data_IF_956629239667
#
_entry.id   IF_956629239667
#
_cell.length_a   1.000
_cell.length_b   1.000
_cell.length_c   1.000
_cell.angle_alpha   90.00
_cell.angle_beta   90.00
_cell.angle_gamma   90.00
#
_symmetry.space_group_name_H-M   'P 1'
#
loop_
_entity.id
_entity.type
_entity.pdbx_description
1 polymer ?
#
# COMPACT_ATOMS: atom_id res chain seq x y z
N UNK A 1 3.11 12.55 -86.83
CA UNK A 1 2.89 12.45 -85.42
C UNK A 1 2.68 11.82 -84.91
N UNK A 2 3.79 11.80 -83.57
CA UNK A 2 4.05 10.79 -82.86
C UNK A 2 4.14 11.27 -81.52
N UNK A 3 3.15 10.46 -80.64
CA UNK A 3 2.85 10.98 -79.20
C UNK A 3 4.13 10.23 -78.73
N UNK A 4 4.62 10.91 -77.64
CA UNK A 4 5.88 10.51 -76.90
C UNK A 4 4.72 10.27 -75.58
N UNK A 5 4.70 9.00 -74.94
CA UNK A 5 4.48 8.80 -73.42
C UNK A 5 5.33 9.18 -73.02
N UNK A 6 5.14 9.68 -71.63
CA UNK A 6 6.31 9.70 -70.38
C UNK A 6 5.45 8.71 -69.45
N UNK A 7 6.31 8.56 -69.04
CA UNK A 7 6.25 7.50 -67.59
C UNK A 7 6.73 7.93 -66.65
N UNK A 8 5.87 8.83 -65.60
CA UNK A 8 6.19 9.38 -64.62
C UNK A 8 6.38 8.33 -63.13
N UNK A 9 7.62 7.42 -63.44
CA UNK A 9 7.68 6.89 -61.71
C UNK A 9 7.87 7.97 -60.61
N UNK A 10 6.54 7.39 -59.88
CA UNK A 10 6.25 8.00 -58.59
C UNK A 10 7.13 6.95 -57.92
N UNK A 11 8.20 7.37 -57.28
CA UNK A 11 9.12 7.16 -56.26
C UNK A 11 8.56 7.03 -54.88
N UNK A 12 7.77 6.56 -54.43
CA UNK A 12 7.39 6.35 -52.70
C UNK A 12 8.35 6.62 -51.61
N UNK A 13 8.41 7.62 -51.25
CA UNK A 13 8.98 8.05 -49.99
C UNK A 13 8.93 7.07 -49.00
N UNK A 14 9.65 6.17 -48.76
CA UNK A 14 9.41 5.43 -47.72
C UNK A 14 10.52 6.07 -46.66
N UNK A 15 9.65 7.44 -46.02
CA UNK A 15 10.57 7.61 -44.38
C UNK A 15 11.35 6.69 -43.50
N UNK A 16 12.87 6.29 -44.02
CA UNK A 16 13.63 5.81 -42.90
C UNK A 16 13.29 6.11 -41.60
N UNK A 17 12.44 5.08 -40.82
CA UNK A 17 12.45 5.29 -39.10
C UNK A 17 12.89 4.73 -38.80
N UNK A 18 14.17 5.83 -37.98
CA UNK A 18 15.77 5.36 -36.93
C UNK A 18 15.17 4.40 -36.27
N UNK A 19 15.41 2.98 -36.59
CA UNK A 19 15.74 2.10 -35.87
C UNK A 19 16.25 2.34 -34.34
N UNK A 20 15.68 2.95 -33.38
CA UNK A 20 16.05 2.63 -31.94
C UNK A 20 16.31 1.24 -31.37
N UNK A 21 17.69 1.48 -31.67
CA UNK A 21 18.63 0.45 -31.13
C UNK A 21 18.48 0.43 -29.78
N UNK A 22 17.99 -0.07 -28.99
CA UNK A 22 17.80 -0.38 -27.49
C UNK A 22 18.52 -1.74 -27.17
N UNK A 23 19.86 -1.49 -27.26
CA UNK A 23 21.03 -2.51 -26.51
C UNK A 23 20.59 -2.85 -25.43
N UNK A 24 19.72 -3.47 -25.22
CA UNK A 24 19.82 -4.35 -23.64
C UNK A 24 20.87 -5.27 -23.53
N UNK A 25 21.37 -5.20 -23.10
CA UNK A 25 22.63 -5.87 -22.13
C UNK A 25 21.79 -6.88 -21.69
N UNK A 26 21.88 -8.51 -22.37
CA UNK A 26 21.17 -9.27 -21.70
C UNK A 26 21.90 -10.51 -20.76
N UNK A 27 22.05 -9.49 -19.95
CA UNK A 27 22.64 -9.93 -18.71
C UNK A 27 21.82 -11.48 -18.45
N UNK A 28 22.24 -12.62 -18.39
CA UNK A 28 22.16 -13.61 -18.17
C UNK A 28 21.78 -14.11 -16.58
N UNK A 29 20.43 -12.98 -16.36
CA UNK A 29 20.26 -13.36 -15.01
C UNK A 29 18.98 -13.49 -15.16
N UNK A 30 18.80 -14.51 -13.88
CA UNK A 30 17.91 -15.60 -14.02
C UNK A 30 16.60 -14.84 -13.60
N UNK A 31 15.42 -15.18 -15.05
CA UNK A 31 13.94 -14.09 -15.07
C UNK A 31 13.05 -14.38 -13.94
N UNK A 32 13.45 -13.24 -12.81
CA UNK A 32 12.60 -13.65 -11.82
C UNK A 32 11.39 -13.29 -12.35
N UNK A 33 10.30 -14.17 -12.05
CA UNK A 33 8.63 -14.25 -12.51
C UNK A 33 8.41 -12.83 -11.14
N UNK A 34 7.41 -12.40 -11.97
CA UNK A 34 6.52 -10.94 -11.47
C UNK A 34 5.32 -11.40 -11.35
N UNK A 35 4.50 -10.88 -10.28
CA UNK A 35 3.10 -11.12 -10.05
C UNK A 35 2.02 -10.12 -11.07
N UNK A 36 1.44 -10.47 -12.04
CA UNK A 36 0.24 -9.63 -12.66
C UNK A 36 -0.25 -9.05 -12.03
N UNK A 37 -0.49 -7.95 -13.01
CA UNK A 37 -1.46 -6.47 -12.44
C UNK A 37 -1.95 -6.29 -14.03
N UNK A 38 -3.20 -5.29 -13.31
CA UNK A 38 -3.95 -4.87 -14.39
C UNK A 38 -3.29 -3.78 -15.47
N UNK A 39 -2.40 -3.23 -14.90
CA UNK A 39 -1.69 -2.02 -15.62
C UNK A 39 -0.53 -2.92 -17.03
N UNK A 40 -0.43 -4.16 -16.23
CA UNK A 40 1.09 -5.13 -17.22
C UNK A 40 0.28 -5.13 -18.97
N UNK A 41 1.32 -4.55 -19.46
CA UNK A 41 0.06 -4.41 -21.13
C UNK A 41 -0.06 -5.89 -21.45
N UNK A 42 0.39 -7.07 -21.56
CA UNK A 42 0.16 -8.02 -22.05
C UNK A 42 -1.13 -8.28 -21.02
N UNK A 43 -1.26 -8.31 -19.68
CA UNK A 43 -2.43 -8.65 -19.21
C UNK A 43 -3.88 -7.54 -19.41
N UNK A 44 -3.40 -6.06 -19.68
CA UNK A 44 -4.36 -5.28 -20.05
C UNK A 44 -5.15 -5.39 -21.44
N UNK A 45 -3.91 -6.00 -22.28
CA UNK A 45 -4.57 -6.83 -23.83
C UNK A 45 -5.68 -7.83 -23.60
N UNK A 46 -5.48 -8.87 -22.51
CA UNK A 46 -6.18 -9.99 -22.56
C UNK A 46 -7.51 -9.53 -21.56
N UNK A 47 -7.56 -8.61 -20.78
CA UNK A 47 -9.01 -8.39 -19.89
C UNK A 47 -9.43 -7.38 -21.09
N UNK A 48 -8.95 -6.57 -22.04
CA UNK A 48 -9.92 -5.83 -23.08
C UNK A 48 -9.99 -6.38 -24.44
N UNK A 49 -9.68 -8.01 -24.26
CA UNK A 49 -9.54 -8.97 -25.32
C UNK A 49 -9.11 -8.33 -26.98
N UNK A 50 -8.14 -7.75 -26.79
CA UNK A 50 -7.46 -7.27 -28.00
C UNK A 50 -6.27 -8.18 -28.67
N UNK A 51 -6.49 -9.49 -27.98
CA UNK A 51 -5.86 -10.51 -28.37
C UNK A 51 -6.51 -11.19 -30.03
N UNK A 52 -6.02 -10.71 -31.55
CA UNK A 52 -6.96 -11.83 -32.23
C UNK A 52 -5.82 -12.67 -32.70
N UNK A 53 -6.12 -14.01 -33.30
CA UNK A 53 -5.18 -15.13 -33.62
C UNK A 53 -5.93 -15.66 -34.63
N UNK A 54 -5.03 -16.01 -35.53
CA UNK A 54 -5.80 -16.49 -36.61
C UNK A 54 -5.96 -18.25 -36.69
N UNK A 55 -5.06 -18.86 -35.54
CA UNK A 55 -5.22 -20.25 -35.23
C UNK A 55 -5.89 -20.41 -33.86
N UNK A 56 -6.12 -21.87 -33.06
CA UNK A 56 -6.56 -21.34 -31.59
C UNK A 56 -4.90 -22.22 -31.08
N UNK A 57 -4.24 -22.82 -32.03
CA UNK A 57 -2.54 -22.96 -31.34
C UNK A 57 -1.70 -21.87 -30.83
N UNK A 58 -1.74 -20.83 -32.11
CA UNK A 58 -1.42 -19.51 -31.81
C UNK A 58 -1.46 -18.98 -30.16
N UNK A 59 -3.23 -18.88 -29.75
CA UNK A 59 -3.66 -18.07 -28.63
C UNK A 59 -3.22 -19.33 -27.91
N UNK A 60 -3.15 -20.92 -27.84
CA UNK A 60 -2.51 -21.54 -26.78
C UNK A 60 -0.54 -21.10 -26.45
N UNK A 61 -0.38 -21.25 -28.13
CA UNK A 61 1.64 -20.64 -27.89
C UNK A 61 1.76 -19.13 -26.80
N UNK A 62 1.05 -18.56 -27.06
CA UNK A 62 0.51 -17.53 -26.49
C UNK A 62 0.32 -17.72 -24.64
N UNK A 63 -0.54 -18.41 -24.52
CA UNK A 63 -0.96 -18.41 -23.14
C UNK A 63 0.51 -19.11 -22.61
N UNK A 64 1.19 -20.20 -23.43
CA UNK A 64 2.14 -20.78 -22.76
C UNK A 64 3.43 -19.86 -22.33
N UNK A 65 3.66 -18.94 -23.52
CA UNK A 65 4.54 -17.90 -23.22
C UNK A 65 4.39 -16.69 -22.01
N UNK A 66 2.82 -16.63 -21.40
CA UNK A 66 2.87 -15.97 -20.55
C UNK A 66 2.99 -16.31 -19.08
N UNK A 67 2.73 -18.37 -19.38
CA UNK A 67 2.90 -18.52 -17.83
C UNK A 67 3.99 -18.45 -17.78
N UNK A 68 5.05 -18.24 -18.55
CA UNK A 68 6.51 -18.27 -18.18
C UNK A 68 7.05 -16.91 -17.97
N UNK A 69 6.23 -16.00 -18.03
CA UNK A 69 6.81 -14.60 -17.59
C UNK A 69 6.08 -14.22 -15.93
N UNK A 70 4.69 -14.93 -15.42
CA UNK A 70 4.16 -14.62 -14.56
C UNK A 70 4.29 -15.38 -13.40
N UNK A 71 3.87 -15.60 -12.52
CA UNK A 71 4.14 -15.74 -10.85
C UNK A 71 2.73 -16.74 -11.16
N UNK A 72 2.77 -18.60 -10.97
CA UNK A 72 1.54 -18.53 -11.00
C UNK A 72 1.22 -19.42 -9.19
N UNK A 73 0.16 -19.01 -8.79
CA UNK A 73 -0.33 -19.21 -7.75
C UNK A 73 -0.25 -20.79 -7.09
N UNK A 74 0.54 -21.19 -6.08
CA UNK A 74 0.29 -22.77 -5.60
C UNK A 74 -0.54 -22.88 -4.74
N UNK A 75 -1.31 -22.03 -4.32
CA UNK A 75 -2.01 -22.25 -3.45
C UNK A 75 -3.67 -22.44 -3.69
N UNK A 76 -4.09 -22.99 -5.09
CA UNK A 76 -5.68 -22.68 -5.13
C UNK A 76 -5.72 -24.41 -4.80
N UNK A 77 -7.31 -23.90 -4.34
CA UNK A 77 -8.09 -24.80 -4.19
C UNK A 77 -7.91 -26.26 -5.04
N UNK A 78 -8.02 -27.45 -4.38
CA UNK A 78 -7.65 -29.21 -5.12
C UNK A 78 -8.70 -28.96 -6.12
N UNK A 79 -10.21 -28.48 -6.29
CA UNK A 79 -10.79 -28.46 -7.14
C UNK A 79 -10.85 -27.32 -8.39
N UNK A 80 -9.98 -26.29 -7.89
CA UNK A 80 -10.02 -25.51 -8.71
C UNK A 80 -8.49 -25.49 -9.84
N UNK A 81 -8.17 -26.81 -9.71
CA UNK A 81 -6.82 -27.17 -10.46
C UNK A 81 -6.63 -27.70 -11.47
N UNK A 82 -7.48 -26.94 -12.38
CA UNK A 82 -7.52 -27.77 -14.12
C UNK A 82 -6.32 -27.52 -14.83
N UNK A 83 -5.44 -28.22 -15.36
CA UNK A 83 -3.84 -27.98 -15.33
C UNK A 83 -4.14 -27.79 -16.89
N UNK A 84 -5.33 -27.53 -17.63
CA UNK A 84 -5.27 -26.90 -19.07
C UNK A 84 -5.98 -25.64 -19.13
N UNK A 85 -6.03 -25.11 -17.97
CA UNK A 85 -6.59 -23.37 -17.88
C UNK A 85 -5.31 -22.66 -17.09
N UNK A 86 -5.13 -21.48 -17.87
CA UNK A 86 -4.10 -21.14 -17.03
C UNK A 86 -4.94 -20.12 -16.12
N UNK A 87 -4.58 -20.25 -14.49
CA UNK A 87 -5.38 -19.40 -13.20
C UNK A 87 -3.91 -18.33 -12.99
N UNK A 88 -4.12 -17.03 -13.27
CA UNK A 88 -3.42 -15.96 -12.57
C UNK A 88 -4.48 -15.45 -11.84
N UNK A 89 -3.33 -14.85 -10.36
CA UNK A 89 -3.98 -13.80 -9.55
C UNK A 89 -3.20 -12.25 -10.02
N UNK A 90 -4.45 -11.70 -10.22
CA UNK A 90 -3.96 -10.26 -11.27
C UNK A 90 -4.86 -9.05 -10.41
N UNK A 91 -3.88 -8.33 -10.01
CA UNK A 91 -3.78 -7.26 -8.96
C UNK A 91 -4.54 -6.41 -9.39
N UNK A 92 -5.66 -5.72 -8.58
CA UNK A 92 -6.65 -4.84 -9.55
C UNK A 92 -7.84 -5.80 -10.26
N UNK A 93 -7.57 -6.73 -10.64
CA UNK A 93 -9.23 -7.53 -11.62
C UNK A 93 -10.14 -7.37 -10.87
N UNK A 94 -10.99 -6.83 -11.71
CA UNK A 94 -12.27 -6.68 -11.52
C UNK A 94 -12.39 -6.98 -9.89
N UNK A 95 -12.65 -5.99 -9.26
CA UNK A 95 -12.79 -5.99 -7.61
C UNK A 95 -13.85 -5.00 -7.44
N UNK A 96 -15.00 -5.25 -6.61
CA UNK A 96 -15.89 -4.68 -6.36
C UNK A 96 -15.88 -4.15 -4.63
N UNK A 97 -16.76 -2.62 -5.09
CA UNK A 97 -16.32 -2.01 -3.65
C UNK A 97 -16.35 -2.80 -1.96
N UNK A 98 -17.42 -4.13 -2.32
CA UNK A 98 -17.71 -5.02 -1.12
C UNK A 98 -16.62 -6.34 -1.25
N UNK A 99 -15.96 -6.51 -2.15
CA UNK A 99 -14.84 -7.00 -2.64
C UNK A 99 -13.47 -6.63 -1.63
N UNK A 100 -13.65 -4.90 -1.80
CA UNK A 100 -12.01 -4.25 -1.20
C UNK A 100 -12.20 -4.13 -0.14
N UNK A 101 -13.62 -4.11 1.01
CA UNK A 101 -13.98 -4.06 2.17
C UNK A 101 -13.87 -5.17 2.99
N UNK A 102 -13.62 -6.24 2.25
CA UNK A 102 -13.34 -7.89 2.42
C UNK A 102 -12.00 -7.22 2.63
N UNK A 103 -11.29 -6.87 1.98
CA UNK A 103 -9.74 -6.91 1.79
C UNK A 103 -9.14 -7.19 0.55
N UNK A 104 -9.89 -7.97 -0.55
CA UNK A 104 -9.01 -8.68 -1.49
C UNK A 104 -8.77 -7.13 -2.63
N UNK A 105 -7.44 -7.48 -3.15
CA UNK A 105 -6.57 -6.38 -3.79
C UNK A 105 -6.30 -7.22 -5.47
N UNK A 106 -7.42 -8.09 -5.36
CA UNK A 106 -7.27 -8.47 -6.96
C UNK A 106 -7.76 -9.94 -7.23
N UNK A 107 -8.36 -10.69 -8.28
CA UNK A 107 -9.23 -11.71 -8.23
C UNK A 107 -8.30 -12.52 -8.92
N UNK A 108 -8.27 -13.84 -9.09
CA UNK A 108 -8.20 -15.02 -10.01
C UNK A 108 -8.79 -15.07 -11.14
N UNK A 109 -8.25 -14.80 -12.44
CA UNK A 109 -8.49 -14.78 -13.67
C UNK A 109 -8.25 -16.49 -14.31
N UNK A 110 -9.21 -17.00 -15.12
CA UNK A 110 -9.10 -18.48 -15.81
C UNK A 110 -9.05 -17.43 -17.01
N UNK A 111 -7.39 -18.22 -17.74
CA UNK A 111 -7.44 -17.61 -19.40
C UNK A 111 -7.89 -18.70 -20.70
N UNK A 112 -9.04 -18.35 -21.06
CA UNK A 112 -9.62 -19.55 -22.32
C UNK A 112 -9.70 -18.58 -23.02
N UNK A 113 -9.18 -20.04 -24.39
CA UNK A 113 -9.26 -19.24 -25.87
C UNK A 113 -10.47 -19.57 -26.48
N UNK A 114 -11.73 -18.43 -26.35
CA UNK A 114 -12.33 -18.55 -27.09
C UNK A 114 -12.78 -17.96 -28.62
N UNK A 115 -13.28 -18.67 -29.23
CA UNK A 115 -13.55 -18.60 -30.93
C UNK A 115 -14.59 -17.19 -31.10
N UNK A 116 -14.15 -16.29 -31.73
CA UNK A 116 -14.87 -15.00 -32.12
C UNK A 116 -15.69 -15.03 -33.48
N UNK A 117 -16.80 -14.42 -33.46
CA UNK A 117 -17.72 -14.00 -35.19
C UNK A 117 -16.90 -14.25 -36.71
N UNK A 118 -15.90 -13.68 -36.76
CA UNK A 118 -15.19 -13.52 -36.95
C UNK A 118 -13.93 -14.72 -37.81
N UNK A 119 -14.39 -16.15 -37.08
CA UNK A 119 -13.96 -17.10 -37.06
C UNK A 119 -12.33 -17.07 -36.59
N UNK A 120 -11.78 -15.69 -36.08
CA UNK A 120 -10.63 -15.69 -35.56
C UNK A 120 -10.41 -16.28 -33.72
N UNK A 121 -9.68 -16.04 -33.34
CA UNK A 121 -9.61 -16.82 -32.00
C UNK A 121 -8.86 -15.64 -30.72
N UNK A 122 -9.72 -15.44 -29.72
CA UNK A 122 -8.66 -14.54 -28.83
C UNK A 122 -8.75 -15.10 -27.23
N UNK A 123 -8.06 -14.89 -26.30
CA UNK A 123 -7.88 -15.38 -25.21
C UNK A 123 -8.45 -14.29 -24.28
N UNK A 124 -9.68 -15.08 -23.75
CA UNK A 124 -10.65 -14.21 -22.86
C UNK A 124 -10.26 -14.63 -21.14
N UNK A 125 -10.39 -13.55 -20.39
CA UNK A 125 -10.29 -13.79 -19.04
C UNK A 125 -11.32 -13.60 -18.16
N UNK A 126 -11.50 -14.37 -17.65
CA UNK A 126 -12.72 -15.22 -16.71
C UNK A 126 -12.43 -14.63 -15.23
N UNK A 127 -13.10 -14.07 -14.62
CA UNK A 127 -13.08 -13.87 -12.93
C UNK A 127 -13.29 -15.26 -12.69
N UNK A 128 -12.65 -15.52 -11.47
CA UNK A 128 -12.78 -16.65 -10.63
C UNK A 128 -13.31 -16.50 -9.33
N UNK A 129 -14.25 -16.98 -8.44
CA UNK A 129 -14.75 -16.55 -7.35
C UNK A 129 -13.90 -17.41 -6.27
N UNK A 130 -12.85 -16.87 -5.60
CA UNK A 130 -12.21 -18.06 -4.83
C UNK A 130 -11.92 -16.84 -3.57
N UNK A 131 -12.10 -17.78 -2.69
CA UNK A 131 -12.04 -17.40 -0.99
C UNK A 131 -10.89 -16.33 -0.93
N UNK A 132 -10.71 -15.30 -0.36
CA UNK A 132 -9.72 -15.00 0.09
C UNK A 132 -8.33 -15.36 1.12
N UNK A 133 -8.71 -16.68 1.58
CA UNK A 133 -7.58 -17.19 2.12
C UNK A 133 -6.75 -17.84 0.94
N UNK A 134 -6.82 -17.65 0.22
CA UNK A 134 -6.27 -18.20 -1.40
C UNK A 134 -5.04 -17.52 -1.72
N UNK A 135 -5.59 -16.57 -1.71
CA UNK A 135 -4.92 -15.09 -2.32
C UNK A 135 -3.56 -15.09 -2.31
N UNK A 136 -2.78 -14.91 -3.28
CA UNK A 136 -1.17 -14.45 -2.68
C UNK A 136 -0.93 -12.80 -1.73
N UNK A 137 -2.03 -11.97 -2.37
CA UNK A 137 -1.77 -10.85 -1.45
C UNK A 137 -2.71 -10.63 -1.22
N UNK A 138 -3.26 -10.03 0.07
CA UNK A 138 -4.73 -9.64 1.04
C UNK A 138 -4.38 -8.06 1.75
N UNK A 139 -5.37 -7.39 1.29
CA UNK A 139 -5.29 -5.86 2.47
C UNK A 139 -5.03 -6.80 3.90
N UNK A 140 -4.14 -6.46 4.74
CA UNK A 140 -4.02 -6.58 6.08
C UNK A 140 -5.69 -5.89 6.61
N UNK A 141 -6.09 -6.60 7.93
CA UNK A 141 -6.79 -6.28 8.47
C UNK A 141 -6.50 -5.02 9.09
N UNK A 142 -7.19 -3.80 9.41
CA UNK A 142 -6.35 -2.42 10.03
C UNK A 142 -7.04 -2.68 11.81
N UNK A 143 -5.57 -3.11 12.18
CA UNK A 143 -5.10 -3.93 13.40
C UNK A 143 -4.99 -2.28 14.04
N UNK A 144 -5.11 -2.37 15.48
CA UNK A 144 -4.85 -1.18 15.93
C UNK A 144 -2.67 -1.14 16.53
N UNK A 145 -2.69 -2.61 17.08
CA UNK A 145 -1.25 -2.66 17.36
C UNK A 145 -0.64 -3.73 15.78
N UNK A 146 0.77 -3.25 15.04
CA UNK A 146 1.27 -3.87 14.36
C UNK A 146 2.01 -5.33 14.92
N UNK A 147 1.83 -6.31 14.50
CA UNK A 147 2.73 -7.53 15.00
C UNK A 147 4.00 -7.23 14.04
N UNK A 148 5.27 -8.51 14.97
CA UNK A 148 6.30 -8.93 13.76
C UNK A 148 6.13 -9.41 12.51
N UNK A 149 4.81 -9.81 12.22
CA UNK A 149 4.37 -9.99 10.71
C UNK A 149 4.50 -8.87 10.09
N UNK A 150 4.41 -7.33 10.53
CA UNK A 150 4.70 -6.08 9.60
C UNK A 150 5.97 -6.13 8.75
N UNK A 151 6.00 -5.60 7.36
CA UNK A 151 7.26 -5.73 6.65
C UNK A 151 8.28 -5.04 7.58
N UNK A 152 7.63 -3.74 7.87
CA UNK A 152 8.80 -2.75 8.40
C UNK A 152 9.63 -3.82 9.52
N UNK A 153 8.78 -4.51 10.38
CA UNK A 153 9.09 -4.69 11.87
C UNK A 153 9.88 -6.46 11.10
N UNK A 154 9.76 -6.66 10.42
CA UNK A 154 10.50 -8.26 10.18
C UNK A 154 11.97 -7.94 9.55
N UNK A 155 12.42 -6.52 8.71
CA UNK A 155 13.32 -6.12 8.63
C UNK A 155 13.97 -5.61 9.74
N UNK A 156 13.83 -5.18 10.94
CA UNK A 156 13.94 -5.02 11.66
C UNK A 156 14.47 -6.22 12.17
N UNK A 157 13.33 -7.02 12.67
CA UNK A 157 13.65 -8.16 13.34
C UNK A 157 15.09 -9.08 12.68
N UNK A 158 14.44 -9.16 11.69
CA UNK A 158 15.74 -9.76 10.88
C UNK A 158 17.25 -9.19 10.89
N UNK A 159 17.12 -7.61 11.27
CA UNK A 159 19.01 -6.86 11.41
C UNK A 159 19.18 -6.81 10.05
N UNK A 160 18.28 -6.59 8.92
CA UNK A 160 18.53 -5.95 7.37
C UNK A 160 19.41 -4.54 8.19
N UNK A 161 20.49 -4.09 7.45
CA UNK A 161 21.75 -3.39 6.90
C UNK A 161 21.14 -2.76 6.11
N UNK A 162 21.05 -1.19 7.02
CA UNK A 162 20.66 -0.10 5.70
C UNK A 162 22.02 0.62 4.94
N UNK A 163 21.79 1.43 3.60
CA UNK A 163 23.27 2.10 3.35
C UNK A 163 22.82 3.43 4.52
N UNK A 164 22.23 4.18 4.13
CA UNK A 164 21.78 5.25 5.08
C UNK A 164 21.60 5.44 5.72
N UNK A 165 21.80 6.58 6.78
CA UNK A 165 20.75 6.65 8.19
C UNK A 165 19.50 6.96 7.45
N UNK A 166 18.93 7.85 6.52
CA UNK A 166 18.03 8.64 6.22
C UNK A 166 17.04 7.30 5.20
N UNK A 167 17.41 6.04 5.05
CA UNK A 167 16.65 4.96 4.27
C UNK A 167 16.01 4.20 5.97
N UNK A 168 16.71 4.58 6.89
CA UNK A 168 16.47 3.59 8.31
C UNK A 168 15.50 4.52 8.70
N UNK A 169 15.63 5.76 8.81
CA UNK A 169 14.49 6.55 9.59
C UNK A 169 13.53 6.92 8.77
N UNK A 170 13.59 6.65 7.57
CA UNK A 170 12.45 6.61 6.30
C UNK A 170 11.80 5.44 6.78
N UNK A 171 11.94 3.97 7.45
CA UNK A 171 11.48 3.17 8.13
C UNK A 171 10.40 3.19 9.20
N UNK A 172 11.33 3.74 9.85
CA UNK A 172 10.80 4.27 11.04
C UNK A 172 9.61 5.25 10.74
N UNK A 173 9.90 6.42 9.88
CA UNK A 173 8.67 7.43 9.52
C UNK A 173 7.44 6.41 9.08
N UNK A 174 7.76 5.79 8.06
CA UNK A 174 6.60 4.99 7.82
C UNK A 174 5.93 3.89 8.48
N UNK A 175 6.68 3.51 9.34
CA UNK A 175 6.05 2.97 10.54
C UNK A 175 4.92 4.03 11.69
N UNK A 176 5.86 4.94 11.94
CA UNK A 176 4.88 6.13 12.18
C UNK A 176 3.66 6.31 12.23
N UNK A 177 3.77 6.93 10.55
CA UNK A 177 2.70 7.27 9.44
C UNK A 177 1.22 6.18 9.27
N UNK A 178 1.81 4.77 9.68
CA UNK A 178 0.99 3.64 9.40
C UNK A 178 0.05 3.81 10.90
N UNK A 179 1.12 3.86 12.15
CA UNK A 179 0.37 3.90 13.53
C UNK A 179 0.67 4.94 14.09
N UNK A 180 0.19 5.85 14.06
CA UNK A 180 0.51 7.40 14.52
C UNK A 180 -0.09 7.27 16.25
N UNK A 181 -1.24 6.96 16.45
CA UNK A 181 -1.82 6.75 17.83
C UNK A 181 -1.15 5.85 18.69
N UNK A 182 -0.10 4.76 18.48
CA UNK A 182 0.96 3.47 19.24
C UNK A 182 2.24 3.65 19.49
N UNK A 183 2.52 4.92 18.56
CA UNK A 183 3.89 5.36 18.41
C UNK A 183 4.20 6.99 18.36
N UNK A 184 5.79 6.91 19.28
CA UNK A 184 6.16 8.47 19.52
C UNK A 184 7.44 8.45 18.71
N UNK A 185 7.77 9.12 17.56
CA UNK A 185 8.73 9.90 16.67
C UNK A 185 9.94 10.13 17.84
N UNK A 186 11.12 9.82 17.83
CA UNK A 186 12.05 10.63 18.85
C UNK A 186 13.49 10.50 17.38
N UNK A 187 14.46 11.43 17.87
CA UNK A 187 15.39 11.27 17.18
C UNK A 187 16.02 10.19 16.94
N UNK A 188 16.23 9.40 15.83
CA UNK A 188 17.02 8.03 15.29
C UNK A 188 16.32 7.35 15.97
N UNK A 189 14.87 7.07 16.85
CA UNK A 189 14.47 6.73 18.00
C UNK A 189 13.05 6.30 17.12
N UNK A 190 12.06 5.41 17.85
CA UNK A 190 10.80 5.08 17.53
C UNK A 190 9.87 4.32 18.62
N UNK A 191 9.46 4.80 19.37
CA UNK A 191 8.68 4.39 20.68
C UNK A 191 7.29 4.04 19.89
N UNK A 192 7.30 2.31 20.05
CA UNK A 192 6.19 1.99 19.18
C UNK A 192 5.67 0.86 20.54
N UNK A 193 4.27 0.56 20.48
CA UNK A 193 3.26 -0.95 21.33
C UNK A 193 2.75 -1.33 20.01
N UNK A 194 3.77 -2.87 20.43
CA UNK A 194 3.80 -4.13 19.52
C UNK A 194 2.85 -4.94 20.13
N UNK A 195 2.27 -6.11 19.22
CA UNK A 195 1.42 -7.31 19.56
C UNK A 195 2.10 -8.41 19.36
N UNK A 196 2.50 -9.52 20.57
CA UNK A 196 3.68 -10.07 20.25
C UNK A 196 3.30 -11.26 20.98
N UNK A 197 1.97 -12.33 20.81
CA UNK A 197 1.37 -13.15 21.74
C UNK A 197 2.66 -14.57 21.61
N UNK A 198 3.86 -14.66 21.46
CA UNK A 198 4.96 -15.49 21.41
C UNK A 198 5.52 -15.32 22.58
N UNK A 199 5.82 -13.69 22.72
CA UNK A 199 7.06 -13.31 23.72
C UNK A 199 6.58 -13.21 25.76
N UNK A 200 5.03 -13.05 25.44
CA UNK A 200 4.40 -13.51 26.58
C UNK A 200 2.91 -13.21 26.08
N UNK A 201 2.03 -14.59 26.60
CA UNK A 201 0.99 -15.20 26.49
C UNK A 201 -0.05 -13.76 27.45
N UNK A 202 -0.08 -13.46 27.91
CA UNK A 202 -0.66 -12.96 29.12
C UNK A 202 -0.76 -11.22 29.30
N UNK A 203 -0.13 -10.98 28.44
CA UNK A 203 0.34 -9.45 27.84
C UNK A 203 0.63 -9.28 26.60
N UNK A 204 0.26 -9.95 25.50
CA UNK A 204 0.93 -9.60 24.59
C UNK A 204 0.81 -8.25 24.05
N UNK A 205 0.78 -7.37 24.51
CA UNK A 205 0.90 -5.81 23.67
C UNK A 205 2.01 -5.26 25.04
N UNK A 206 3.09 -5.06 24.15
CA UNK A 206 4.23 -4.56 24.47
C UNK A 206 4.83 -3.77 24.23
N UNK A 207 5.50 -2.27 24.41
CA UNK A 207 6.58 -1.25 24.23
C UNK A 207 7.28 -1.65 24.27
N UNK A 208 7.81 -1.15 22.64
CA UNK A 208 9.45 -1.61 22.20
C UNK A 208 9.95 -0.24 21.61
N UNK A 209 11.07 -0.38 22.10
CA UNK A 209 12.00 1.02 21.44
C UNK A 209 12.96 0.68 20.26
N UNK A 210 13.09 1.51 18.93
CA UNK A 210 13.71 0.80 17.74
C UNK A 210 14.23 1.99 17.72
N UNK A 211 15.61 1.60 17.47
CA UNK A 211 16.59 2.45 17.58
C UNK A 211 17.87 2.65 16.60
N UNK A 212 18.53 3.15 15.74
CA UNK A 212 18.87 3.05 14.42
C UNK A 212 20.37 3.05 15.44
N UNK A 213 21.27 2.17 15.03
CA UNK A 213 22.44 2.33 15.05
C UNK A 213 23.54 2.29 13.79
N UNK A 214 24.78 2.32 13.84
CA UNK A 214 25.84 2.09 12.91
C UNK A 214 26.04 0.69 13.08
N UNK A 215 26.01 -0.23 11.78
CA UNK A 215 26.69 -1.86 12.15
C UNK A 215 28.25 -1.49 12.08
N UNK A 216 28.41 -2.81 11.98
CA UNK A 216 30.27 -2.44 12.67
C UNK A 216 30.36 -3.28 10.48
N UNK A 217 29.73 -3.91 10.37
CA UNK A 217 30.11 -4.37 8.60
C UNK A 217 30.11 -2.84 7.94
N UNK A 218 29.62 -1.63 8.39
CA UNK A 218 29.18 -0.38 7.41
C UNK A 218 27.91 -0.04 7.58
N UNK A 219 27.17 0.45 6.92
CA UNK A 219 25.90 1.17 7.44
C UNK A 219 25.05 1.42 8.39
N UNK A 220 23.79 1.25 8.60
CA UNK A 220 23.07 1.47 9.48
C UNK A 220 21.95 0.00 9.63
N UNK A 221 22.04 -0.18 11.01
CA UNK A 221 20.36 -0.88 11.49
C UNK A 221 19.74 -0.28 12.64
N UNK A 222 18.70 -1.38 12.69
CA UNK A 222 17.18 -0.96 13.73
C UNK A 222 17.35 -1.82 14.87
N UNK A 223 18.21 -1.73 15.72
CA UNK A 223 17.88 -2.61 17.11
C UNK A 223 16.68 -1.97 17.38
N UNK A 224 16.12 -3.23 18.25
CA UNK A 224 14.92 -3.14 19.28
C UNK A 224 15.13 -3.40 20.57
N UNK A 225 14.70 -3.20 21.44
CA UNK A 225 14.30 -3.28 23.00
C UNK A 225 13.10 -3.11 23.60
N UNK A 226 12.80 -4.12 24.55
CA UNK A 226 10.94 -3.53 25.59
C UNK A 226 11.70 -2.31 26.18
N UNK A 227 10.74 -1.65 26.31
CA UNK A 227 10.63 -0.45 27.15
C UNK A 227 10.45 -0.68 28.49
N UNK A 228 11.45 -0.75 29.25
CA UNK A 228 11.27 -1.67 30.76
C UNK A 228 11.38 0.02 31.75
N UNK A 229 11.03 1.16 30.75
CA UNK A 229 10.46 2.43 31.63
C UNK A 229 9.26 2.31 32.37
N UNK A 230 9.98 1.86 33.98
CA UNK A 230 9.07 2.12 35.22
C UNK A 230 8.96 3.26 35.27
N UNK A 231 7.84 4.26 35.16
CA UNK A 231 7.12 5.35 35.76
C UNK A 231 7.58 5.43 36.86
N UNK A 232 8.58 5.92 37.49
CA UNK A 232 8.72 6.18 38.81
C UNK A 232 7.54 6.88 39.17
N UNK A 233 6.67 6.22 40.07
CA UNK A 233 5.55 7.33 40.71
C UNK A 233 6.19 8.38 41.15
N UNK A 234 6.41 9.45 40.22
CA UNK A 234 6.86 11.12 41.55
C UNK A 234 5.68 10.75 42.61
N UNK A 235 6.12 11.36 43.77
CA UNK A 235 5.21 11.28 44.48
C UNK A 235 4.41 12.16 44.48
N UNK A 236 2.91 11.79 44.34
CA UNK A 236 1.97 12.84 43.94
C UNK A 236 1.52 14.03 45.43
N UNK A 237 2.54 14.77 45.24
CA UNK A 237 2.44 15.88 46.14
C UNK A 237 0.64 16.18 46.28
N UNK A 238 -0.09 15.89 47.45
CA UNK A 238 -0.77 16.06 47.59
C UNK A 238 -0.94 17.58 47.62
N UNK A 239 -1.07 18.14 46.94
CA UNK A 239 -1.60 19.57 47.10
C UNK A 239 -2.88 19.86 48.04
N UNK A 240 -2.36 20.69 48.99
CA UNK A 240 -3.29 20.32 50.16
C UNK A 240 -4.26 21.37 49.20
N UNK A 241 -5.21 20.86 48.63
CA UNK A 241 -6.13 22.01 47.70
C UNK A 241 -7.64 21.87 48.55
N UNK A 242 -7.22 21.91 49.64
CA UNK A 242 -8.43 21.88 50.81
C UNK A 242 -8.62 22.87 51.61
N UNK A 243 -7.63 23.61 51.55
CA UNK A 243 -7.34 24.65 52.61
C UNK A 243 -7.93 26.67 51.63
N UNK A 244 -7.74 26.28 50.49
CA UNK A 244 -7.66 27.36 49.63
C UNK A 244 -9.18 27.15 48.89
N UNK A 245 -9.65 26.05 48.95
CA UNK A 245 -11.28 26.06 47.73
C UNK A 245 -12.25 26.75 48.91
N UNK A 246 -12.05 26.03 50.63
CA UNK A 246 -12.80 26.72 51.24
C UNK A 246 -12.40 28.10 51.63
N UNK A 247 -11.74 28.85 51.13
CA UNK A 247 -11.72 30.58 50.95
C UNK A 247 -12.26 31.13 49.81
N UNK A 248 -12.04 30.49 48.59
CA UNK A 248 -12.79 30.71 47.36
C UNK A 248 -14.39 30.72 47.22
N UNK A 249 -15.20 29.77 48.16
CA UNK A 249 -16.43 29.76 48.51
C UNK A 249 -17.05 30.23 49.38
N UNK A 250 -16.71 31.01 50.39
CA UNK A 250 -17.30 32.28 51.48
C UNK A 250 -17.22 33.48 50.82
N UNK A 251 -16.42 33.71 49.67
CA UNK A 251 -16.20 35.42 49.19
C UNK A 251 -17.43 35.18 47.56
N UNK A 252 -17.89 33.87 47.25
CA UNK A 252 -18.74 33.81 46.32
C UNK A 252 -20.09 33.70 45.88
N UNK A 253 -20.70 33.79 47.67
CA UNK A 253 -22.04 33.27 48.49
C UNK A 253 -22.99 34.64 48.54
N UNK A 254 -22.85 35.95 47.53
CA UNK A 254 -23.37 37.37 47.27
C UNK A 254 -23.39 37.87 46.16
N UNK A 255 -23.22 37.12 44.79
CA UNK A 255 -23.22 37.34 43.51
C UNK A 255 -24.06 36.31 42.84
N UNK A 256 -25.84 36.86 42.68
CA UNK A 256 -26.55 36.01 41.75
C UNK A 256 -25.92 34.72 40.93
N UNK A 257 -26.57 33.90 41.52
CA UNK A 257 -26.28 32.62 39.54
C UNK A 257 -27.62 33.25 38.61
N UNK A 258 -27.53 34.43 38.48
CA UNK A 258 -28.32 34.39 37.30
C UNK A 258 -27.54 35.45 36.20
N UNK A 259 -26.35 35.98 37.05
CA UNK A 259 -25.44 36.61 35.69
C UNK A 259 -24.60 35.88 34.97
N UNK A 260 -23.76 34.37 35.44
CA UNK A 260 -22.81 34.03 34.98
C UNK A 260 -23.14 33.10 33.93
N UNK A 261 -24.19 32.66 33.59
CA UNK A 261 -24.69 32.09 32.26
C UNK A 261 -24.84 33.07 30.95
N UNK A 262 -24.87 34.53 31.27
CA UNK A 262 -25.09 35.45 29.90
C UNK A 262 -23.58 35.63 29.35
N UNK A 263 -22.34 35.33 30.44
CA UNK A 263 -21.12 36.05 29.82
C UNK A 263 -20.51 34.57 29.10
N UNK A 264 -20.46 33.57 29.27
CA UNK A 264 -20.17 32.31 28.49
C UNK A 264 -20.62 31.83 27.21
N UNK A 265 -22.09 32.81 26.34
CA UNK A 265 -22.23 32.54 25.65
C UNK A 265 -21.60 33.69 24.60
N UNK A 266 -20.82 34.79 24.86
CA UNK A 266 -20.68 35.60 24.18
C UNK A 266 -19.60 35.38 23.24
N UNK A 267 -18.31 35.07 24.31
CA UNK A 267 -16.49 34.39 23.17
C UNK A 267 -16.89 33.46 22.32
N UNK A 268 -17.98 32.62 21.94
CA UNK A 268 -17.69 32.06 20.70
C UNK A 268 -18.21 32.79 19.51
N UNK A 269 -18.75 33.67 19.39
CA UNK A 269 -19.41 34.71 18.37
C UNK A 269 -18.58 35.23 17.70
N UNK A 270 -17.47 35.92 18.58
CA UNK A 270 -15.74 36.28 17.81
C UNK A 270 -15.17 35.59 17.21
N UNK A 271 -14.34 34.68 17.27
CA UNK A 271 -13.76 33.87 16.66
C UNK A 271 -14.18 33.63 15.38
N UNK A 272 -15.74 33.27 14.98
CA UNK A 272 -16.05 32.74 13.58
C UNK A 272 -16.14 34.01 12.32
N UNK A 273 -16.44 35.31 12.87
CA UNK A 273 -16.08 36.07 12.16
C UNK A 273 -15.10 36.63 11.42
N UNK A 274 -13.97 36.29 12.31
CA UNK A 274 -12.18 36.65 12.02
C UNK A 274 -12.04 35.54 10.69
N UNK A 275 -12.55 34.00 11.23
CA UNK A 275 -11.94 33.17 9.81
C UNK A 275 -12.43 33.23 8.96
N UNK A 276 -13.78 34.12 8.68
CA UNK A 276 -14.47 34.52 7.17
C UNK A 276 -13.92 35.45 6.40
N UNK A 277 -13.30 36.44 7.01
CA UNK A 277 -11.98 37.42 6.03
C UNK A 277 -11.26 37.00 5.64
N UNK A 278 -10.67 35.70 6.23
CA UNK A 278 -9.45 35.46 5.95
C UNK A 278 -9.45 34.48 4.69
N UNK A 279 -10.62 34.51 4.30
CA UNK A 279 -11.05 33.39 3.02
C UNK A 279 -10.77 34.14 1.64
N UNK A 280 -11.72 35.40 1.76
CA UNK A 280 -11.79 36.19 0.90
C UNK A 280 -10.55 37.43 0.36
N UNK A 281 -9.54 37.17 0.78
CA UNK A 281 -8.09 38.06 0.65
C UNK A 281 -7.37 37.22 0.04
N UNK A 282 -7.33 35.58 -0.23
CA UNK A 282 -6.13 34.85 -1.01
C UNK A 282 -6.65 34.32 -2.31
N UNK A 283 -8.25 35.02 -3.35
CA UNK A 283 -8.05 34.71 -4.49
C UNK A 283 -7.92 35.74 -5.30
N UNK A 284 -6.98 37.14 -5.29
CA UNK A 284 -6.30 37.96 -6.03
C UNK A 284 -5.05 38.17 -6.53
#
# INVERSE_FOLDING_TARGET
MTEKKEKKTVQSALAKIPAKKSSATIETGEKRLRLATEKHPTIEAIITDLFRFETKEQAETRIKAIKEHFIISAKLPKDSRDSNVLKLWIRGYMISDDEEKQGYLGNYAAFRVVQLKDKKFTIRAEKQNIALKYHPQRKRPKRKHPDWGHPALRLVKKGEIFETLEEANKLLKQLHTEYPDISIPAINKLFIILYSKADNPEKPVQKYILEVKPSRDGGFHIDYRLNDYQKKQLPVKKVRRNEDVEKLQNDNQQAGYFTSMITLKRDKKSKISDLRKKKQEGDK
#
